data_IF_211563408075
#
_entry.id   IF_211563408075
#
_cell.length_a   1.000
_cell.length_b   1.000
_cell.length_c   1.000
_cell.angle_alpha   90.00
_cell.angle_beta   90.00
_cell.angle_gamma   90.00
#
_symmetry.space_group_name_H-M   'P 1'
#
loop_
_entity.id
_entity.type
_entity.pdbx_description
1 polymer ?
#
# COMPACT_ATOMS: atom_id res chain seq x y z
N UNK A 1 -12.13 4.18 -15.60
CA UNK A 1 -12.37 3.55 -17.26
C UNK A 1 -10.92 2.51 -17.33
N UNK A 2 -11.64 1.60 -18.05
CA UNK A 2 -10.87 0.63 -18.20
C UNK A 2 -10.57 0.22 -19.61
N UNK A 3 -10.81 0.49 -20.74
CA UNK A 3 -11.02 0.64 -22.08
C UNK A 3 -9.68 1.00 -22.66
N UNK A 4 -9.01 0.29 -23.62
CA UNK A 4 -7.72 1.09 -24.43
C UNK A 4 -6.66 1.10 -23.37
N UNK A 5 -6.71 -0.08 -22.22
CA UNK A 5 -5.53 0.52 -20.42
C UNK A 5 -4.83 -0.74 -21.42
N UNK A 6 -3.19 -0.63 -20.86
CA UNK A 6 -2.48 -1.68 -20.63
C UNK A 6 -2.86 -3.38 -19.66
N UNK A 7 -2.70 -4.35 -19.96
CA UNK A 7 -3.00 -5.49 -19.58
C UNK A 7 -1.94 -5.63 -18.31
N UNK A 8 -2.60 -5.99 -16.93
CA UNK A 8 -1.40 -5.95 -16.21
C UNK A 8 -0.04 -6.45 -16.20
N UNK A 9 -0.02 -7.74 -17.36
CA UNK A 9 1.27 -7.81 -17.37
C UNK A 9 2.09 -6.89 -17.73
N UNK A 10 1.98 -5.91 -18.98
CA UNK A 10 2.30 -4.60 -19.49
C UNK A 10 2.72 -3.54 -17.51
N UNK A 11 1.71 -3.63 -17.12
CA UNK A 11 1.47 -2.45 -16.11
C UNK A 11 2.91 -2.70 -14.84
N UNK A 12 3.07 -4.05 -14.69
CA UNK A 12 3.61 -4.56 -14.38
C UNK A 12 5.35 -4.66 -14.61
N UNK A 13 5.68 -4.71 -15.91
CA UNK A 13 6.95 -4.21 -16.55
C UNK A 13 7.00 -2.59 -16.53
N UNK A 14 6.42 -1.73 -16.68
CA UNK A 14 6.16 -0.74 -16.47
C UNK A 14 6.65 -0.01 -15.00
N UNK A 15 5.67 -0.87 -13.85
CA UNK A 15 6.36 -0.84 -12.65
C UNK A 15 7.83 -0.93 -12.12
N UNK A 16 8.42 -2.02 -12.64
CA UNK A 16 9.62 -2.74 -12.80
C UNK A 16 10.45 -1.55 -12.90
N UNK A 17 10.18 -1.57 -14.04
CA UNK A 17 11.65 -0.06 -14.69
C UNK A 17 10.86 1.66 -14.03
N UNK A 18 10.32 1.76 -13.44
CA UNK A 18 10.17 2.76 -12.26
C UNK A 18 10.77 2.27 -11.20
N UNK A 19 10.57 1.03 -10.53
CA UNK A 19 11.29 1.13 -9.24
C UNK A 19 12.87 1.14 -9.64
N UNK A 20 13.27 0.45 -10.56
CA UNK A 20 14.71 0.89 -10.97
C UNK A 20 15.03 1.98 -11.74
N UNK A 21 14.12 2.78 -12.11
CA UNK A 21 14.61 4.02 -12.11
C UNK A 21 14.65 4.89 -11.07
N UNK A 22 13.81 4.56 -9.75
CA UNK A 22 13.73 5.08 -8.29
C UNK A 22 14.95 4.52 -7.51
N UNK A 23 15.69 3.32 -8.11
CA UNK A 23 16.84 2.29 -7.39
C UNK A 23 16.20 2.46 -6.49
N UNK A 24 14.99 1.95 -6.01
CA UNK A 24 13.75 1.08 -4.77
C UNK A 24 14.47 -0.06 -5.21
N UNK A 25 15.08 -0.96 -3.95
CA UNK A 25 15.41 -2.62 -3.24
C UNK A 25 16.75 -2.68 -3.69
N UNK A 26 17.17 -1.58 -3.52
CA UNK A 26 18.84 -1.47 -3.91
C UNK A 26 19.47 -1.19 -2.52
N UNK A 27 20.62 -1.88 -1.61
CA UNK A 27 21.04 -1.96 -0.83
C UNK A 27 21.44 -0.77 0.08
N UNK A 28 21.18 0.29 -0.98
CA UNK A 28 21.01 1.93 -0.41
C UNK A 28 20.30 2.50 0.19
N UNK A 29 19.30 1.66 -0.35
CA UNK A 29 17.50 2.42 -0.66
C UNK A 29 16.46 1.20 -0.63
N UNK A 30 16.85 1.11 0.52
CA UNK A 30 15.54 -0.23 1.50
C UNK A 30 14.27 0.27 1.08
N UNK A 31 12.91 -0.51 0.86
CA UNK A 31 11.85 0.17 0.83
C UNK A 31 10.48 -0.74 1.24
N UNK A 32 9.46 -0.26 1.94
CA UNK A 32 8.47 -1.12 1.81
C UNK A 32 6.91 -0.54 1.37
N UNK A 33 6.41 -1.46 0.77
CA UNK A 33 4.68 -1.33 0.74
C UNK A 33 3.96 -1.13 1.88
N UNK A 34 3.00 -0.04 2.09
CA UNK A 34 2.22 0.28 2.95
C UNK A 34 0.38 -0.23 2.31
N UNK A 35 -0.11 -0.96 3.17
CA UNK A 35 -1.59 -1.12 2.26
C UNK A 35 -2.99 -0.95 3.50
N UNK A 36 -3.09 -0.56 3.45
CA UNK A 36 -5.04 -0.35 4.17
C UNK A 36 -5.79 -1.59 4.58
N UNK A 37 -4.98 -2.77 5.22
CA UNK A 37 -5.09 -3.89 4.88
C UNK A 37 -4.60 -4.96 4.54
N UNK A 38 -4.91 -6.40 4.45
CA UNK A 38 -3.91 -7.32 3.98
C UNK A 38 -4.43 -7.53 2.46
N UNK A 39 -5.81 -7.03 2.14
CA UNK A 39 -6.24 -7.73 0.92
C UNK A 39 -5.78 -7.53 0.04
N UNK A 40 -4.93 -5.92 -0.65
CA UNK A 40 -4.52 -5.96 -1.93
C UNK A 40 -3.16 -6.95 -2.38
N UNK A 41 -2.46 -6.99 -1.29
CA UNK A 41 -0.84 -7.84 -1.57
C UNK A 41 -1.46 -9.37 -1.15
N UNK A 42 -2.43 -9.68 -0.54
CA UNK A 42 -2.67 -11.24 0.24
C UNK A 42 -3.61 -11.83 -0.65
N UNK A 43 -4.18 -10.79 -1.46
CA UNK A 43 -5.87 -11.50 -1.88
C UNK A 43 -5.23 -11.04 -3.34
N UNK A 44 -6.16 -9.75 -3.88
CA UNK A 44 -5.92 -9.35 -4.89
C UNK A 44 -4.64 -9.58 -5.88
N UNK A 45 -4.08 -9.57 -5.93
CA UNK A 45 -2.36 -9.06 -6.64
C UNK A 45 -2.35 -10.64 -7.39
N UNK A 46 -2.10 -11.61 -5.96
CA UNK A 46 -2.05 -13.21 -6.34
C UNK A 46 -3.13 -13.54 -6.77
N UNK A 47 -4.28 -13.04 -7.12
CA UNK A 47 -5.44 -13.92 -7.48
C UNK A 47 -5.20 -13.35 -8.67
N UNK A 48 -5.23 -12.26 -9.19
CA UNK A 48 -5.22 -11.83 -10.44
C UNK A 48 -4.07 -12.75 -11.65
N UNK A 49 -2.82 -12.38 -10.71
CA UNK A 49 -1.31 -12.87 -11.04
C UNK A 49 -1.60 -14.96 -11.92
N UNK A 50 -2.26 -15.27 -10.67
CA UNK A 50 -2.44 -16.76 -11.12
C UNK A 50 -3.61 -17.04 -11.86
N UNK A 51 -4.60 -16.00 -12.07
CA UNK A 51 -5.03 -15.81 -13.46
C UNK A 51 -5.01 -15.87 -14.91
N UNK A 52 -3.58 -14.99 -14.71
CA UNK A 52 -2.80 -14.70 -15.96
C UNK A 52 -1.79 -15.65 -15.99
N UNK A 53 -1.49 -16.71 -15.40
CA UNK A 53 -0.09 -17.48 -15.12
C UNK A 53 1.35 -16.72 -15.25
N UNK A 54 0.99 -15.56 -14.42
CA UNK A 54 2.24 -14.92 -14.38
C UNK A 54 2.48 -14.78 -12.39
N UNK A 55 4.17 -14.79 -12.45
CA UNK A 55 4.46 -14.31 -11.22
C UNK A 55 4.47 -13.40 -10.31
N UNK A 56 3.96 -13.49 -9.27
CA UNK A 56 3.88 -12.23 -8.27
C UNK A 56 5.19 -11.70 -7.59
N UNK A 57 5.59 -10.29 -8.23
CA UNK A 57 6.77 -9.82 -8.03
C UNK A 57 7.62 -9.79 -6.73
N UNK A 58 8.60 -10.18 -6.23
CA UNK A 58 9.27 -10.26 -4.85
C UNK A 58 8.91 -9.29 -4.28
N UNK A 59 8.91 -8.05 -4.79
CA UNK A 59 8.96 -6.68 -3.96
C UNK A 59 7.48 -6.84 -3.42
N UNK A 60 6.12 -7.48 -4.26
CA UNK A 60 5.30 -6.92 -3.01
C UNK A 60 4.80 -8.05 -2.31
N UNK A 61 5.25 -9.16 -1.80
CA UNK A 61 5.76 -10.17 -1.22
C UNK A 61 5.41 -9.69 0.10
N UNK A 62 5.83 -8.58 0.74
CA UNK A 62 5.85 -8.19 2.04
C UNK A 62 5.69 -6.77 1.91
N UNK A 63 4.60 -6.29 3.12
CA UNK A 63 4.21 -5.22 3.12
C UNK A 63 3.94 -4.80 4.49
N UNK A 64 3.59 -3.80 4.83
CA UNK A 64 2.95 -2.71 6.10
C UNK A 64 1.78 -2.45 6.14
N UNK A 65 0.70 -3.00 6.69
CA UNK A 65 -0.44 -2.81 6.59
C UNK A 65 -0.95 -1.57 7.65
N UNK A 66 -1.12 -0.77 7.38
CA UNK A 66 -1.49 0.52 7.61
C UNK A 66 -2.78 0.45 9.10
N UNK A 67 -3.69 -0.43 9.17
CA UNK A 67 -4.57 -0.51 10.63
C UNK A 67 -3.62 -1.48 11.11
N UNK A 68 -2.69 -1.85 11.82
CA UNK A 68 -1.96 -2.16 12.38
C UNK A 68 -1.29 -1.16 13.04
N UNK A 69 -0.09 -0.43 12.72
CA UNK A 69 0.28 0.13 12.48
C UNK A 69 -0.61 1.75 13.64
N UNK A 70 -1.57 1.99 13.29
CA UNK A 70 -2.96 2.64 13.59
C UNK A 70 -3.14 2.09 15.04
N UNK A 71 -3.88 0.98 14.97
CA UNK A 71 -3.60 0.15 16.59
C UNK A 71 -2.95 0.73 17.53
N UNK A 72 -1.57 0.04 17.00
CA UNK A 72 -0.85 0.41 18.01
C UNK A 72 -0.30 1.54 18.39
N UNK A 73 -0.77 2.46 18.13
CA UNK A 73 -0.54 4.30 17.96
C UNK A 73 -2.09 4.23 19.02
N UNK A 74 -2.99 4.65 18.39
CA UNK A 74 -4.13 5.09 18.94
C UNK A 74 -4.89 3.95 19.81
N UNK A 75 -4.44 2.67 20.22
CA UNK A 75 -5.27 1.77 20.68
C UNK A 75 -6.25 0.89 20.52
N UNK A 76 -6.65 1.08 19.37
CA UNK A 76 -8.11 0.24 18.59
C UNK A 76 -7.60 -0.34 17.40
N UNK A 77 -8.10 -1.15 16.85
CA UNK A 77 -8.20 -1.39 15.51
C UNK A 77 -8.90 -0.94 14.43
N UNK A 78 -8.85 -0.03 13.60
CA UNK A 78 -9.80 0.78 12.82
C UNK A 78 -10.49 0.07 11.53
N UNK A 79 -11.71 0.41 10.84
CA UNK A 79 -12.84 -0.23 10.43
C UNK A 79 -11.85 -0.13 8.99
N UNK A 80 -11.28 1.28 8.70
CA UNK A 80 -10.79 1.51 7.58
C UNK A 80 -9.95 2.71 7.27
N UNK A 81 -9.58 3.29 6.03
CA UNK A 81 -9.19 4.61 5.99
C UNK A 81 -9.93 5.78 6.23
N UNK A 82 -10.94 5.83 6.47
CA UNK A 82 -11.78 7.03 6.61
C UNK A 82 -12.31 7.01 8.65
N UNK A 83 -11.83 5.94 9.09
CA UNK A 83 -12.01 5.84 10.69
C UNK A 83 -10.61 6.31 11.28
N UNK A 84 -9.67 6.07 10.59
CA UNK A 84 -8.27 6.54 11.00
C UNK A 84 -8.00 7.92 10.44
N UNK A 85 -8.65 8.56 9.67
CA UNK A 85 -8.34 10.03 9.62
C UNK A 85 -9.47 10.67 10.37
N UNK A 86 -10.61 10.10 10.73
CA UNK A 86 -11.32 10.65 11.75
C UNK A 86 -10.48 10.56 12.90
N UNK A 87 -9.80 9.41 13.38
CA UNK A 87 -8.85 9.36 15.00
C UNK A 87 -8.01 10.10 14.55
N UNK A 88 -7.28 10.58 13.74
CA UNK A 88 -5.84 11.26 13.60
C UNK A 88 -6.30 13.07 13.51
N UNK A 89 -7.87 13.66 13.42
CA UNK A 89 -8.39 14.74 12.96
C UNK A 89 -7.11 14.99 11.87
N UNK A 90 -7.57 14.27 10.49
CA UNK A 90 -6.57 14.47 9.33
C UNK A 90 -7.85 14.62 8.42
N UNK A 91 -8.07 15.95 7.57
CA UNK A 91 -9.01 15.93 6.28
C UNK A 91 -9.08 14.76 5.28
N UNK A 92 -9.78 14.09 4.82
CA UNK A 92 -10.01 13.70 3.80
C UNK A 92 -9.89 14.47 2.26
N UNK A 93 -8.82 14.04 1.56
CA UNK A 93 -8.79 14.40 -0.01
C UNK A 93 -9.30 13.47 -0.81
N UNK A 94 -9.46 14.67 -2.21
CA UNK A 94 -9.81 13.61 -3.33
C UNK A 94 -11.00 13.13 -3.18
N UNK A 95 -11.58 12.08 -3.91
CA UNK A 95 -12.20 10.74 -3.97
C UNK A 95 -12.09 9.82 -3.72
N UNK A 96 -12.87 9.61 -2.74
CA UNK A 96 -13.09 7.73 -1.76
C UNK A 96 -13.16 6.98 -2.96
N UNK A 97 -12.52 5.79 -2.98
CA UNK A 97 -12.38 4.78 -3.84
C UNK A 97 -12.13 5.40 -4.69
N UNK A 98 -11.07 5.98 -5.20
CA UNK A 98 -10.13 6.29 -6.25
C UNK A 98 -8.79 6.09 -5.79
N UNK A 99 -8.36 5.20 -6.33
CA UNK A 99 -6.51 4.31 -6.06
C UNK A 99 -5.54 5.42 -5.55
N UNK A 100 -5.56 6.77 -6.60
CA UNK A 100 -4.45 7.26 -6.35
C UNK A 100 -4.74 8.83 -5.23
N UNK A 101 -6.16 8.88 -4.80
CA UNK A 101 -6.56 9.47 -3.90
C UNK A 101 -6.40 8.76 -2.67
N UNK A 102 -6.62 7.47 -2.24
CA UNK A 102 -6.67 6.67 -1.23
C UNK A 102 -5.37 6.60 -0.82
N UNK A 103 -4.37 6.14 -1.94
CA UNK A 103 -2.92 6.33 -1.64
C UNK A 103 -2.61 7.53 -0.93
N UNK A 104 -2.88 8.35 -1.40
CA UNK A 104 -2.28 9.95 -0.94
C UNK A 104 -2.49 10.22 0.94
N UNK A 105 -4.04 9.68 0.94
CA UNK A 105 -4.88 9.27 2.28
C UNK A 105 -3.66 8.79 3.19
N UNK A 106 -3.80 7.37 2.58
CA UNK A 106 -2.56 6.55 3.39
C UNK A 106 -1.22 7.17 3.51
N UNK A 107 -0.44 7.47 2.67
CA UNK A 107 0.64 8.36 3.49
C UNK A 107 0.71 9.13 4.26
N UNK A 108 -0.31 10.16 3.92
CA UNK A 108 -0.91 11.05 4.97
C UNK A 108 -1.25 10.52 6.48
N UNK A 109 -1.64 9.72 6.81
CA UNK A 109 -2.02 9.23 7.70
C UNK A 109 -0.83 8.50 8.60
N UNK A 110 0.09 7.47 7.74
CA UNK A 110 1.07 6.62 7.82
C UNK A 110 2.39 8.19 8.61
N UNK A 111 2.09 9.12 7.67
CA UNK A 111 3.00 10.52 8.13
C UNK A 111 2.69 10.99 9.35
N UNK A 112 1.37 11.35 10.09
CA UNK A 112 0.69 11.41 11.50
C UNK A 112 1.71 10.47 12.21
N UNK A 113 1.16 9.26 12.07
CA UNK A 113 1.75 7.85 12.99
C UNK A 113 2.63 8.22 13.24
N UNK A 114 3.90 8.33 12.44
CA UNK A 114 5.13 8.59 12.58
C UNK A 114 5.49 9.64 13.54
N UNK A 115 4.92 10.98 13.29
CA UNK A 115 4.81 11.83 13.81
C UNK A 115 4.19 11.63 15.52
N UNK A 116 3.25 10.87 15.93
CA UNK A 116 3.22 10.51 17.40
C UNK A 116 3.71 9.40 17.76
N UNK A 117 5.03 9.05 17.21
CA UNK A 117 5.82 7.90 17.44
C UNK A 117 5.77 6.39 17.03
N UNK A 118 5.25 6.35 16.35
CA UNK A 118 5.33 4.90 15.72
C UNK A 118 6.30 4.39 14.60
N UNK A 119 7.06 3.18 14.79
CA UNK A 119 8.13 2.69 14.04
C UNK A 119 7.42 1.79 13.65
N UNK A 120 7.01 1.95 11.81
CA UNK A 120 6.86 0.50 11.33
C UNK A 120 7.88 -0.19 10.93
N UNK A 121 7.18 -1.60 10.69
CA UNK A 121 7.88 -2.83 9.98
C UNK A 121 6.67 -3.43 9.51
N UNK A 122 7.60 -4.61 8.81
CA UNK A 122 6.69 -5.83 8.24
C UNK A 122 5.35 -6.05 8.85
N UNK A 123 4.40 -6.13 8.56
CA UNK A 123 3.15 -7.06 9.50
C UNK A 123 2.57 -8.04 7.98
N UNK A 124 2.75 -7.95 7.26
CA UNK A 124 2.21 -9.04 5.98
C UNK A 124 3.16 -9.81 5.29
N UNK A 125 3.25 -11.12 4.78
CA UNK A 125 4.00 -11.57 3.88
C UNK A 125 2.95 -12.89 3.37
N UNK A 126 3.02 -12.59 2.04
CA UNK A 126 2.99 -14.41 0.94
C UNK A 126 4.40 -15.33 0.56
#
# INVERSE_FOLDING_TARGET
>A
MVDNQPYLKDVLQLFDEFMQTEKLGTEDNSFAFVTCGDWDLRKMLPSQCKLLEIDVPTYFRKWINIKKVHADVVGRFPSGMLQMLSDLDLPHQGRHHSGIDDCKNIAEILRELIRRGAVPDITGSI
#
